data_IF_207258696237
#
_entry.id   IF_207258696237
#
_cell.length_a   1.000
_cell.length_b   1.000
_cell.length_c   1.000
_cell.angle_alpha   90.00
_cell.angle_beta   90.00
_cell.angle_gamma   90.00
#
_symmetry.space_group_name_H-M   'P 1'
#
loop_
_entity.id
_entity.type
_entity.pdbx_description
1 polymer ?
#
# COMPACT_ATOMS: atom_id res chain seq x y z
N UNK A 1 11.41 17.25 22.54
CA UNK A 1 11.49 16.12 21.62
C UNK A 1 10.02 16.32 20.62
N UNK A 2 9.94 16.72 19.21
CA UNK A 2 8.73 17.51 18.80
C UNK A 2 8.74 16.38 17.78
N UNK A 3 6.99 16.10 17.39
CA UNK A 3 6.89 15.35 16.17
C UNK A 3 7.34 16.01 14.80
N UNK A 4 6.86 15.47 13.76
CA UNK A 4 7.19 15.96 12.59
C UNK A 4 6.09 17.18 12.18
N UNK A 5 6.70 18.27 12.62
CA UNK A 5 5.66 19.65 12.25
C UNK A 5 4.55 19.54 11.45
N UNK A 6 4.25 18.96 10.09
CA UNK A 6 3.09 18.68 9.48
C UNK A 6 2.35 17.78 9.90
N UNK A 7 2.49 16.92 10.93
CA UNK A 7 1.69 15.93 11.82
C UNK A 7 0.56 16.43 12.96
N UNK A 8 1.24 18.04 13.06
CA UNK A 8 0.06 18.50 14.11
C UNK A 8 -1.43 18.95 13.25
N UNK A 9 -1.96 19.09 14.34
CA UNK A 9 -3.57 20.15 14.43
C UNK A 9 -4.76 18.49 14.30
N UNK A 10 -5.03 17.60 14.03
CA UNK A 10 -6.02 16.50 15.14
C UNK A 10 -5.34 15.36 15.14
N UNK A 11 -6.16 14.66 16.59
CA UNK A 11 -5.39 13.31 17.17
C UNK A 11 -5.07 12.58 16.31
N UNK A 12 -6.17 12.09 15.14
CA UNK A 12 -6.37 11.12 14.44
C UNK A 12 -4.63 11.47 13.56
N UNK A 13 -4.22 12.52 12.70
CA UNK A 13 -3.14 13.09 12.07
C UNK A 13 -2.06 12.44 12.84
N UNK A 14 -1.62 13.17 14.38
CA UNK A 14 -0.68 12.76 15.05
C UNK A 14 -0.91 10.86 15.45
N UNK A 15 -1.75 9.96 15.50
CA UNK A 15 -1.93 8.75 15.79
C UNK A 15 -1.42 8.04 14.54
N UNK A 16 -1.74 8.96 12.94
CA UNK A 16 -1.49 8.60 11.61
C UNK A 16 0.47 8.29 11.74
N UNK A 17 0.81 9.57 12.36
CA UNK A 17 2.39 9.86 12.21
C UNK A 17 2.77 9.60 12.92
N UNK A 18 2.16 8.77 14.19
CA UNK A 18 3.18 8.06 15.22
C UNK A 18 3.16 6.86 15.04
N UNK A 19 1.84 5.95 14.78
CA UNK A 19 1.93 4.52 14.47
C UNK A 19 1.78 4.19 13.46
N UNK A 20 1.77 4.58 11.92
CA UNK A 20 1.61 3.52 10.63
C UNK A 20 2.90 4.54 9.67
N UNK A 21 2.77 6.01 9.71
CA UNK A 21 3.96 6.65 8.23
C UNK A 21 5.25 6.49 8.96
N UNK A 22 5.93 6.34 7.92
CA UNK A 22 7.26 5.37 8.01
C UNK A 22 7.78 4.37 8.37
N UNK A 23 6.47 3.46 8.68
CA UNK A 23 6.03 1.97 9.49
C UNK A 23 6.44 1.52 8.45
N UNK A 24 7.65 0.49 8.35
CA UNK A 24 7.64 -0.09 6.58
C UNK A 24 6.37 -1.27 6.59
N UNK A 25 5.47 -1.18 5.78
CA UNK A 25 4.59 -1.97 5.25
C UNK A 25 4.83 -3.12 4.30
N UNK A 26 4.59 -4.01 4.60
CA UNK A 26 5.01 -5.27 3.74
C UNK A 26 3.39 -6.08 2.98
N UNK A 27 2.53 -5.41 3.93
CA UNK A 27 1.47 -6.81 3.23
C UNK A 27 0.94 -5.82 1.38
N UNK A 28 0.30 -6.66 0.42
CA UNK A 28 0.37 -6.39 -0.55
C UNK A 28 -0.79 -5.66 -0.95
N UNK A 29 -2.31 -5.64 -0.11
CA UNK A 29 -3.45 -5.36 0.08
C UNK A 29 -3.05 -4.09 0.78
N UNK A 30 -2.87 -4.16 1.83
CA UNK A 30 -2.15 -2.66 2.62
C UNK A 30 -1.92 -1.69 1.62
N UNK A 31 -0.89 -1.85 1.07
CA UNK A 31 -0.08 -1.01 0.22
C UNK A 31 -0.86 -0.68 -1.22
N UNK A 32 -1.65 -1.51 -1.37
CA UNK A 32 -2.93 -0.84 -2.62
C UNK A 32 -3.59 -0.22 -2.24
N UNK A 33 -4.21 -0.43 -1.41
CA UNK A 33 -5.39 0.36 -0.40
C UNK A 33 -4.12 2.06 -0.22
N UNK A 34 -3.21 1.77 0.37
CA UNK A 34 -2.02 3.18 0.92
C UNK A 34 -2.16 3.75 -0.88
N UNK A 35 -1.48 3.29 -1.78
CA UNK A 35 -1.33 3.53 -3.14
C UNK A 35 -2.28 4.32 -3.56
N UNK A 36 -3.62 3.64 -3.23
CA UNK A 36 -5.00 4.41 -3.98
C UNK A 36 -5.54 5.76 -3.15
N UNK A 37 -5.45 5.49 -1.65
CA UNK A 37 -5.44 6.77 -0.66
C UNK A 37 -4.79 7.95 -1.43
N UNK A 38 -3.12 7.39 -1.72
CA UNK A 38 -2.63 8.92 -2.36
C UNK A 38 -2.94 9.12 -3.58
N UNK A 39 -2.86 8.32 -4.29
CA UNK A 39 -4.16 9.03 -5.86
C UNK A 39 -5.44 9.59 -5.45
N UNK A 40 -6.20 9.39 -5.03
CA UNK A 40 -7.31 10.71 -4.48
C UNK A 40 -6.75 11.87 -3.62
N UNK A 41 -5.74 11.99 -3.22
CA UNK A 41 -4.91 12.76 -2.09
C UNK A 41 -4.78 14.22 -3.58
N UNK A 42 -4.77 13.80 -4.69
CA UNK A 42 -4.26 14.32 -5.83
C UNK A 42 -4.92 15.22 -5.49
N UNK A 43 -4.38 16.76 -5.68
CA UNK A 43 -5.36 18.15 -5.01
C UNK A 43 -5.87 18.74 -3.87
N UNK A 44 -5.46 17.98 -3.36
CA UNK A 44 -6.52 17.86 -1.80
C UNK A 44 -4.91 17.91 -0.78
N UNK A 45 -5.33 18.00 0.48
CA UNK A 45 -4.13 17.73 1.84
C UNK A 45 -4.95 16.31 2.05
N UNK A 46 -3.87 15.79 2.94
CA UNK A 46 -3.53 14.36 3.53
C UNK A 46 -4.63 14.05 4.47
N UNK A 47 -4.81 15.42 5.18
CA UNK A 47 -5.47 15.30 6.64
C UNK A 47 -7.22 15.01 5.89
N UNK A 48 -7.09 15.56 4.79
CA UNK A 48 -8.51 15.56 4.13
C UNK A 48 -9.27 13.69 3.95
N UNK A 49 -8.08 13.10 3.01
CA UNK A 49 -8.00 11.61 2.75
C UNK A 49 -8.12 10.90 3.91
N UNK A 50 -7.18 11.19 5.00
CA UNK A 50 -7.27 10.19 6.17
C UNK A 50 -8.42 10.51 7.11
N UNK A 51 -9.32 11.87 6.93
CA UNK A 51 -10.28 11.84 7.69
C UNK A 51 -11.74 10.93 6.96
N UNK A 52 -11.25 10.73 5.90
CA UNK A 52 -12.35 9.53 4.99
C UNK A 52 -11.82 8.20 4.79
N UNK A 53 -10.72 7.71 5.63
CA UNK A 53 -9.83 6.91 5.18
C UNK A 53 -11.41 5.82 5.44
N UNK A 54 -12.21 5.66 6.96
CA UNK A 54 -13.10 4.60 6.91
C UNK A 54 -14.19 4.47 5.76
N UNK A 55 -14.06 5.66 5.49
CA UNK A 55 -15.47 5.67 4.46
C UNK A 55 -14.96 5.34 3.11
N UNK A 56 -14.01 5.87 2.57
CA UNK A 56 -13.56 4.66 1.40
C UNK A 56 -13.16 3.63 1.37
N UNK A 57 -13.01 2.87 2.94
CA UNK A 57 -12.86 1.38 2.91
C UNK A 57 -14.17 0.73 3.03
N UNK A 58 -14.89 1.37 3.08
CA UNK A 58 -16.86 0.77 2.78
C UNK A 58 -17.21 0.85 1.64
N UNK A 59 -17.08 1.85 1.18
CA UNK A 59 -17.39 2.43 0.02
C UNK A 59 -16.50 1.88 -1.15
N UNK A 60 -15.30 1.61 -1.02
CA UNK A 60 -15.07 0.64 -2.19
C UNK A 60 -14.14 -0.63 -1.33
N UNK A 61 -15.63 -1.60 -0.44
CA UNK A 61 -15.46 -3.36 -0.31
C UNK A 61 -14.32 -3.35 0.19
N UNK A 62 -13.75 -2.26 1.25
CA UNK A 62 -12.61 -2.49 2.12
C UNK A 62 -10.85 -2.69 1.18
N UNK A 63 -10.94 -2.27 0.09
CA UNK A 63 -10.30 -2.06 -1.22
C UNK A 63 -10.06 -3.74 -0.99
N UNK A 64 -11.09 -4.66 -1.67
CA UNK A 64 -10.84 -5.86 -1.96
C UNK A 64 -10.27 -5.80 -3.39
N UNK A 65 -9.30 -5.85 -4.10
CA UNK A 65 -9.12 -5.56 -5.19
C UNK A 65 -10.31 -6.91 -6.75
N UNK A 66 -10.48 -7.59 -5.90
CA UNK A 66 -11.20 -8.66 -6.70
C UNK A 66 -12.66 -8.66 -6.77
N UNK A 67 -13.14 -7.57 -6.06
CA UNK A 67 -14.39 -7.06 -6.08
C UNK A 67 -14.52 -5.80 -6.83
N UNK A 68 -13.42 -4.75 -6.73
CA UNK A 68 -13.43 -3.12 -6.97
C UNK A 68 -13.47 -3.23 -8.55
N UNK A 69 -11.95 -4.41 -9.14
CA UNK A 69 -12.21 -4.72 -10.31
C UNK A 69 -13.34 -4.78 -11.30
N UNK A 70 -14.97 -5.68 -10.81
CA UNK A 70 -15.81 -5.80 -11.01
C UNK A 70 -17.30 -4.72 -11.29
N UNK A 71 -16.08 -3.86 -10.41
CA UNK A 71 -17.36 -2.76 -10.67
C UNK A 71 -17.51 -1.78 -12.02
N UNK A 72 -18.79 -1.58 -11.96
CA UNK A 72 -19.62 -1.00 -13.20
C UNK A 72 -20.28 0.24 -13.51
N UNK A 73 -21.29 0.98 -14.38
CA UNK A 73 -21.75 2.04 -14.34
C UNK A 73 -22.27 2.35 -13.20
N UNK A 74 -23.23 1.31 -12.84
CA UNK A 74 -23.94 1.86 -11.17
C UNK A 74 -23.38 1.62 -9.96
N UNK A 75 -21.83 0.89 -10.19
CA UNK A 75 -20.93 1.08 -8.84
C UNK A 75 -20.15 2.45 -9.16
N UNK A 76 -20.45 3.09 -10.27
CA UNK A 76 -19.80 4.68 -10.59
C UNK A 76 -20.43 5.72 -9.87
N UNK A 77 -21.89 5.54 -10.24
CA UNK A 77 -22.94 5.89 -10.21
C UNK A 77 -23.26 6.11 -8.69
N UNK A 78 -23.14 5.24 -7.69
CA UNK A 78 -22.91 5.06 -6.15
C UNK A 78 -21.94 5.77 -5.36
N UNK A 79 -21.06 5.69 -6.43
CA UNK A 79 -19.40 5.64 -5.41
C UNK A 79 -19.97 7.53 -5.69
N UNK A 80 -20.12 8.14 -6.94
CA UNK A 80 -20.11 9.75 -7.07
C UNK A 80 -21.14 10.42 -6.35
N UNK A 81 -22.12 9.77 -5.94
CA UNK A 81 -22.98 9.86 -4.75
C UNK A 81 -22.79 9.91 -3.23
N UNK A 82 -21.68 9.24 -2.98
CA UNK A 82 -21.35 9.48 -1.35
C UNK A 82 -20.55 10.78 -1.34
N UNK A 83 -20.60 11.34 -0.54
CA UNK A 83 -20.47 12.46 0.17
C UNK A 83 -18.76 12.26 1.06
N UNK A 84 -19.04 11.17 1.91
CA UNK A 84 -18.10 10.42 2.09
C UNK A 84 -16.84 10.64 1.43
N UNK A 85 -16.63 10.18 0.21
CA UNK A 85 -14.99 10.08 -0.53
C UNK A 85 -14.73 11.33 -1.54
N UNK A 86 -14.02 11.32 -2.03
CA UNK A 86 -13.61 13.05 -3.26
C UNK A 86 -14.70 12.55 -4.71
N UNK A 87 -15.50 12.86 -4.70
CA UNK A 87 -16.57 12.61 -5.68
C UNK A 87 -15.89 13.68 -6.99
N UNK A 88 -14.91 12.93 -7.20
CA UNK A 88 -14.38 13.17 -9.07
C UNK A 88 -14.26 11.61 -9.46
N UNK A 89 -14.96 11.52 -10.76
CA UNK A 89 -14.92 10.66 -11.80
C UNK A 89 -13.69 9.84 -12.09
N UNK A 90 -12.24 10.91 -12.31
CA UNK A 90 -11.38 9.95 -12.50
C UNK A 90 -11.18 9.38 -11.66
N UNK A 91 -10.39 9.92 -10.38
CA UNK A 91 -10.14 9.05 -9.27
C UNK A 91 -10.83 7.94 -8.93
N UNK A 92 -12.09 8.20 -8.77
CA UNK A 92 -12.91 6.86 -8.87
C UNK A 92 -12.76 5.52 -10.21
N UNK A 93 -12.79 6.31 -11.11
CA UNK A 93 -12.11 5.17 -12.30
C UNK A 93 -10.70 4.63 -12.45
N UNK A 94 -9.75 6.04 -11.50
CA UNK A 94 -8.15 5.24 -11.24
C UNK A 94 -8.55 4.09 -9.96
N UNK A 95 -9.09 4.21 -9.04
CA UNK A 95 -9.35 3.11 -8.39
C UNK A 95 -9.63 1.75 -8.87
N UNK A 96 -10.44 2.13 -9.78
CA UNK A 96 -11.14 0.45 -10.37
C UNK A 96 -10.25 0.05 -11.28
N UNK A 97 -9.36 0.92 -12.12
CA UNK A 97 -8.37 0.85 -12.87
C UNK A 97 -7.26 0.01 -12.20
N UNK A 98 -6.48 0.33 -10.57
CA UNK A 98 -5.62 0.39 -9.88
C UNK A 98 -6.32 -1.35 -9.46
N UNK A 99 -7.04 -2.02 -9.25
CA UNK A 99 -7.53 -3.45 -8.75
C UNK A 99 -7.31 -4.17 -10.03
N UNK A 100 -7.66 -3.68 -11.14
CA UNK A 100 -7.67 -4.55 -12.10
C UNK A 100 -5.93 -4.29 -12.51
N UNK A 101 -5.33 -3.61 -12.61
CA UNK A 101 -3.85 -3.60 -12.64
C UNK A 101 -3.48 -4.44 -11.71
N UNK A 102 -2.94 -4.24 -10.12
CA UNK A 102 -3.33 -5.67 -9.26
C UNK A 102 -3.05 -7.07 -9.62
N UNK A 103 -4.71 -6.90 -9.59
CA UNK A 103 -4.93 -8.21 -9.90
C UNK A 103 -3.79 -8.99 -11.13
N UNK A 104 -4.00 -8.63 -12.08
CA UNK A 104 -3.18 -8.60 -13.26
C UNK A 104 -1.36 -8.96 -12.96
N UNK A 105 -1.11 -8.30 -12.08
CA UNK A 105 0.34 -8.46 -11.69
C UNK A 105 0.50 -9.81 -11.42
N UNK A 106 -0.31 -9.62 -9.60
CA UNK A 106 -0.71 -11.30 -9.31
C UNK A 106 -0.83 -12.29 -10.07
N UNK A 107 -1.37 -11.97 -11.36
CA UNK A 107 -1.87 -13.39 -11.74
C UNK A 107 -0.60 -13.43 -12.87
N UNK A 108 0.55 -12.48 -12.70
CA UNK A 108 1.57 -12.99 -13.65
C UNK A 108 2.71 -13.21 -12.78
N UNK A 109 2.57 -13.88 -11.23
CA UNK A 109 3.29 -14.26 -10.83
C UNK A 109 3.91 -13.29 -9.76
N UNK A 110 3.61 -11.99 -10.00
CA UNK A 110 4.72 -10.69 -9.08
C UNK A 110 3.78 -10.37 -8.34
N UNK A 111 4.02 -10.83 -7.04
CA UNK A 111 3.53 -9.64 -5.58
C UNK A 111 3.69 -8.55 -5.84
N UNK A 112 2.39 -7.47 -5.67
CA UNK A 112 2.60 -6.35 -5.22
C UNK A 112 3.31 -5.55 -4.44
N UNK A 113 3.75 -6.39 -3.07
CA UNK A 113 4.94 -5.81 -2.73
C UNK A 113 5.84 -5.73 -3.23
N UNK A 114 6.67 -7.20 -3.58
CA UNK A 114 7.80 -6.81 -3.98
C UNK A 114 8.28 -6.06 -5.20
N UNK A 115 7.17 -5.80 -5.87
CA UNK A 115 7.23 -4.73 -7.07
C UNK A 115 7.20 -3.46 -6.68
N UNK A 116 6.61 -3.02 -5.68
CA UNK A 116 6.93 -1.60 -5.46
C UNK A 116 8.23 -1.80 -4.33
N UNK A 117 8.81 -2.56 -3.62
CA UNK A 117 9.72 -2.04 -2.70
C UNK A 117 11.04 -2.26 -3.54
N UNK A 118 10.97 -3.15 -4.50
CA UNK A 118 12.56 -3.05 -5.47
C UNK A 118 12.83 -2.00 -6.09
N UNK A 119 11.66 -0.56 -5.47
CA UNK A 119 12.92 0.36 -5.81
C UNK A 119 13.50 0.65 -4.94
N UNK A 120 13.84 0.81 -3.73
CA UNK A 120 14.21 0.74 -2.56
C UNK A 120 15.34 -0.20 -2.35
N UNK A 121 15.61 -1.63 -3.50
CA UNK A 121 16.31 -2.41 -2.76
C UNK A 121 15.64 -3.44 -1.66
N UNK A 122 14.72 -3.34 -1.90
CA UNK A 122 14.09 -4.26 -0.40
C UNK A 122 14.23 -3.62 0.54
N UNK A 123 14.77 -2.48 0.96
CA UNK A 123 15.33 -1.93 2.65
C UNK A 123 14.67 -0.85 2.39
N UNK A 124 14.48 0.11 3.51
CA UNK A 124 13.69 1.34 3.83
C UNK A 124 15.18 2.38 3.54
N UNK A 125 15.26 3.45 3.02
CA UNK A 125 16.25 4.12 2.95
C UNK A 125 15.89 4.95 4.08
N UNK A 126 17.18 5.41 4.51
CA UNK A 126 17.37 5.94 6.35
C UNK A 126 17.97 7.56 5.95
N UNK A 127 17.02 8.38 5.59
CA UNK A 127 17.23 9.74 5.89
C UNK A 127 18.02 10.35 7.11
N UNK A 128 18.30 11.93 6.96
CA UNK A 128 18.67 12.67 7.75
C UNK A 128 18.22 13.90 7.95
N UNK A 129 17.30 14.42 7.32
CA UNK A 129 16.77 15.54 7.29
C UNK A 129 16.80 16.30 8.47
N UNK A 130 17.03 17.27 8.55
CA UNK A 130 16.85 18.31 9.90
C UNK A 130 15.90 19.63 10.16
N UNK A 131 15.23 19.82 8.42
CA UNK A 131 13.92 20.49 8.10
C UNK A 131 13.34 19.87 7.21
N UNK A 132 11.77 20.03 7.31
CA UNK A 132 11.17 19.63 6.12
C UNK A 132 11.17 20.30 4.57
N UNK A 133 12.37 21.31 4.70
CA UNK A 133 12.81 22.51 3.29
C UNK A 133 13.86 21.44 3.05
N UNK A 134 14.36 20.39 3.73
CA UNK A 134 15.17 19.38 2.54
C UNK A 134 14.53 18.69 2.47
N UNK A 135 13.31 18.12 2.69
CA UNK A 135 12.75 16.40 2.01
C UNK A 135 12.24 17.41 0.90
N UNK A 136 12.74 16.21 -0.11
CA UNK A 136 12.26 16.65 -1.92
C UNK A 136 10.72 15.94 -2.27
N UNK A 137 10.13 16.61 -2.80
CA UNK A 137 8.65 15.99 -3.46
C UNK A 137 8.67 15.10 -4.17
N UNK A 138 10.38 14.29 -4.90
CA UNK A 138 10.03 13.40 -5.15
C UNK A 138 11.70 13.13 -5.49
N UNK A 139 12.10 11.49 -6.03
CA UNK A 139 13.17 11.17 -6.12
C UNK A 139 13.48 10.49 -7.09
N UNK A 140 14.71 10.00 -8.04
CA UNK A 140 15.17 9.07 -8.95
C UNK A 140 13.61 7.58 -8.62
N UNK A 141 14.18 7.18 -7.58
CA UNK A 141 13.35 6.21 -7.34
C UNK A 141 11.34 6.12 -7.28
N UNK A 142 11.39 7.16 -7.14
CA UNK A 142 9.94 7.40 -7.03
C UNK A 142 9.47 7.85 -8.56
N UNK A 143 10.41 8.31 -9.40
CA UNK A 143 10.60 8.66 -10.68
C UNK A 143 10.39 7.14 -11.72
N UNK A 144 10.94 6.26 -10.82
CA UNK A 144 10.99 4.76 -11.37
C UNK A 144 9.89 4.06 -11.36
N UNK A 145 9.40 4.21 -9.98
CA UNK A 145 7.78 3.68 -9.64
C UNK A 145 6.91 4.03 -10.17
N UNK A 146 6.76 5.47 -10.52
CA UNK A 146 5.53 6.02 -11.06
C UNK A 146 5.37 5.46 -13.07
N UNK A 147 6.74 5.56 -13.42
CA UNK A 147 6.87 5.32 -14.88
C UNK A 147 6.75 3.41 -14.74
N UNK A 148 7.03 2.70 -13.54
CA UNK A 148 6.57 1.57 -13.99
C UNK A 148 5.02 1.03 -12.96
N UNK A 149 4.44 1.85 -12.47
CA UNK A 149 3.13 1.78 -12.09
C UNK A 149 2.05 2.18 -13.38
N UNK A 150 2.54 3.11 -13.88
CA UNK A 150 1.78 3.47 -14.81
C UNK A 150 1.74 2.90 -16.22
N UNK A 151 2.80 1.44 -16.48
CA UNK A 151 3.03 0.62 -17.39
C UNK A 151 2.08 -0.49 -16.89
N UNK A 152 2.02 -0.11 -15.71
CA UNK A 152 1.26 -1.74 -15.41
C UNK A 152 0.00 -1.24 -15.01
N UNK A 153 -0.25 0.44 -15.79
CA UNK A 153 -2.36 0.35 -16.01
C UNK A 153 -2.46 0.94 -14.46
N UNK A 154 -1.86 1.38 -13.50
CA UNK A 154 -2.13 1.98 -12.36
C UNK A 154 -2.87 3.77 -13.08
N UNK A 155 -3.06 4.20 -12.74
CA UNK A 155 -3.69 5.77 -12.59
C UNK A 155 -3.28 6.76 -11.69
N UNK A 156 -3.35 8.11 -11.40
CA UNK A 156 -2.95 9.09 -10.59
C UNK A 156 -1.84 8.64 -9.63
N UNK A 157 -0.71 7.86 -10.36
CA UNK A 157 0.71 7.18 -9.77
C UNK A 157 1.78 8.62 -10.34
N UNK A 158 1.86 9.67 -10.14
CA UNK A 158 2.87 10.47 -10.30
C UNK A 158 3.97 10.31 -9.33
N UNK A 159 4.90 10.96 -9.84
CA UNK A 159 6.11 10.87 -8.85
C UNK A 159 5.99 10.90 -7.11
N UNK A 160 5.29 12.75 -7.50
CA UNK A 160 5.03 12.81 -5.84
C UNK A 160 4.06 12.19 -5.45
N UNK A 161 3.16 11.77 -6.23
CA UNK A 161 2.25 10.60 -5.19
C UNK A 161 3.09 9.13 -5.22
N UNK A 162 4.18 8.81 -5.64
CA UNK A 162 4.70 7.84 -5.52
C UNK A 162 5.76 8.65 -4.28
N UNK A 163 6.16 9.43 -3.92
CA UNK A 163 7.22 9.68 -3.39
C UNK A 163 6.61 9.99 -1.77
N UNK A 164 5.45 10.44 -1.87
CA UNK A 164 4.68 10.29 -0.56
C UNK A 164 3.85 9.10 -0.52
N UNK A 165 3.55 8.42 -0.76
CA UNK A 165 3.15 7.13 -1.06
C UNK A 165 4.70 6.27 -0.55
N UNK A 166 5.99 6.36 -0.89
CA UNK A 166 6.61 5.72 -0.40
C UNK A 166 7.64 5.79 1.20
N UNK A 167 7.17 7.38 1.21
CA UNK A 167 7.39 7.99 3.00
C UNK A 167 6.13 7.24 3.64
N UNK A 168 4.81 7.13 3.31
CA UNK A 168 3.87 6.50 3.95
C UNK A 168 4.23 5.01 4.27
N UNK A 169 4.71 4.49 3.10
CA UNK A 169 4.72 3.33 3.97
C UNK A 169 6.06 2.32 3.76
N UNK A 170 6.59 3.71 4.50
CA UNK A 170 8.05 3.35 4.88
C UNK A 170 9.15 2.27 4.27
N UNK A 171 8.88 2.88 2.54
CA UNK A 171 10.39 2.63 2.01
C UNK A 171 11.05 3.53 1.91
N UNK A 172 10.91 4.92 2.64
CA UNK A 172 11.54 6.01 3.08
C UNK A 172 11.53 6.26 4.58
N UNK A 173 12.80 6.67 5.48
CA UNK A 173 12.23 7.22 6.62
C UNK A 173 12.52 8.64 6.43
N UNK A 174 11.41 9.21 6.37
CA UNK A 174 11.47 11.06 5.92
C UNK A 174 11.27 11.59 7.41
N UNK A 175 11.00 10.85 8.88
CA UNK A 175 10.76 11.72 9.81
C UNK A 175 11.96 12.34 10.16
N UNK A 176 11.75 13.81 10.41
CA UNK A 176 13.52 14.74 10.89
C UNK A 176 13.85 13.83 11.82
N UNK A 177 15.19 14.24 12.11
CA UNK A 177 16.03 13.15 12.78
C UNK A 177 15.70 14.09 14.25
N UNK A 178 14.73 15.30 14.72
CA UNK A 178 14.41 15.16 16.01
C UNK A 178 13.13 15.04 16.17
N UNK A 179 12.58 14.19 15.41
CA UNK A 179 11.35 13.46 15.57
C UNK A 179 12.06 12.15 16.14
N UNK A 180 10.79 11.68 17.46
CA UNK A 180 11.42 10.31 18.71
C UNK A 180 11.14 9.14 17.05
N UNK A 181 10.09 9.34 16.16
CA UNK A 181 9.90 7.96 15.73
C UNK A 181 10.67 8.03 14.14
N UNK A 182 11.96 8.76 14.18
CA UNK A 182 13.26 8.94 13.46
C UNK A 182 14.04 7.73 13.39
N UNK A 183 14.37 7.54 14.84
CA UNK A 183 14.79 6.43 15.61
C UNK A 183 14.03 5.08 15.43
N UNK A 184 12.76 5.14 15.64
CA UNK A 184 12.15 4.28 15.75
C UNK A 184 11.44 3.54 15.20
N UNK A 185 11.53 4.27 13.85
CA UNK A 185 11.12 3.55 12.14
C UNK A 185 12.62 3.02 11.79
N UNK A 186 13.37 3.41 12.27
CA UNK A 186 14.88 2.93 11.48
C UNK A 186 14.90 1.79 12.13
N UNK A 187 14.63 1.46 13.75
CA UNK A 187 15.02 0.20 14.53
C UNK A 187 13.91 -1.03 14.38
N UNK A 188 12.76 -0.85 14.08
CA UNK A 188 11.62 -1.12 12.99
C UNK A 188 11.97 -1.53 11.49
N UNK A 189 12.93 -0.93 10.51
CA UNK A 189 13.00 -1.05 9.43
C UNK A 189 14.49 -2.46 9.58
N UNK A 190 15.54 -1.90 10.60
CA UNK A 190 16.07 -3.51 10.47
C UNK A 190 15.76 -4.45 11.58
N UNK A 191 14.40 -4.19 12.29
CA UNK A 191 14.10 -5.48 13.28
C UNK A 191 13.32 -7.02 11.36
N UNK A 192 12.81 -5.84 10.79
CA UNK A 192 12.27 -6.30 9.38
C UNK A 192 12.94 -7.46 8.78
N UNK A 193 14.05 -6.47 8.42
CA UNK A 193 15.22 -7.18 7.48
C UNK A 193 15.72 -7.81 7.84
N UNK A 194 15.89 -8.22 8.93
CA UNK A 194 16.58 -10.03 10.17
C UNK A 194 15.26 -11.16 9.99
N UNK A 195 14.38 -10.67 9.77
CA UNK A 195 13.29 -11.62 10.01
C UNK A 195 12.59 -12.08 8.37
N UNK A 196 13.10 -11.30 7.23
CA UNK A 196 12.92 -11.90 5.62
C UNK A 196 14.31 -12.96 5.21
N UNK A 197 15.48 -12.34 6.16
CA UNK A 197 16.32 -13.24 5.66
C UNK A 197 16.55 -14.66 6.43
N UNK A 198 15.31 -14.97 6.83
CA UNK A 198 15.57 -16.59 7.75
C UNK A 198 14.76 -17.51 6.19
N UNK A 199 15.39 -18.42 6.39
CA UNK A 199 15.32 -19.47 4.75
C UNK A 199 14.74 -20.02 5.02
N UNK A 200 13.67 -19.70 4.10
CA UNK A 200 12.35 -20.08 3.43
C UNK A 200 12.07 -21.59 3.95
N UNK A 201 11.88 -21.48 4.97
CA UNK A 201 11.02 -23.28 5.32
C UNK A 201 10.66 -24.03 4.28
N UNK A 202 10.87 -24.86 3.63
CA UNK A 202 10.49 -25.97 2.65
C UNK A 202 9.02 -26.38 2.89
N UNK A 203 8.07 -25.76 2.51
CA UNK A 203 6.84 -26.81 2.77
C UNK A 203 7.36 -28.32 2.35
N UNK A 204 7.05 -28.92 3.28
CA UNK A 204 7.09 -30.82 3.42
C UNK A 204 5.79 -30.53 2.23
N UNK A 205 5.71 -31.16 0.72
CA UNK A 205 4.49 -31.63 0.46
C UNK A 205 4.63 -33.12 0.98
N UNK A 206 3.15 -33.29 1.47
CA UNK A 206 2.88 -34.32 2.17
C UNK A 206 1.60 -34.91 1.15
N UNK A 207 1.49 -36.13 0.86
CA UNK A 207 0.93 -36.55 -0.37
C UNK A 207 -0.83 -36.92 0.13
N UNK A 208 -1.16 -36.46 -0.84
CA UNK A 208 -2.63 -37.32 -0.85
C UNK A 208 -2.52 -38.51 -1.64
N UNK A 209 -2.41 -40.05 -1.00
CA UNK A 209 -3.36 -41.16 -1.56
C UNK A 209 -4.27 -41.54 -1.36
N UNK A 210 -6.01 -41.41 -1.87
CA UNK A 210 -6.82 -41.78 -1.69
C UNK A 210 -6.25 -43.46 -2.66
N UNK A 211 -6.89 -44.40 -1.65
CA UNK A 211 -7.03 -46.18 -2.71
C UNK A 211 -8.53 -46.34 -2.77
N UNK A 212 -9.61 -45.68 -3.51
CA UNK A 212 -10.92 -46.62 -3.98
C UNK A 212 -10.41 -48.38 -3.92
N UNK A 213 -11.03 -49.11 -2.82
CA UNK A 213 -10.98 -50.34 -3.25
C UNK A 213 -12.63 -50.46 -3.47
N UNK A 214 -12.55 -51.52 -5.17
CA UNK A 214 -13.70 -52.07 -5.13
C UNK A 214 -14.40 -53.12 -4.65
N UNK A 215 -15.41 -52.75 -4.99
CA UNK A 215 -17.16 -53.74 -4.51
C UNK A 215 -16.31 -55.67 -4.69
N UNK A 216 -16.50 -56.63 -3.47
CA UNK A 216 -16.88 -57.66 -3.69
C UNK A 216 -17.99 -58.56 -3.02
N UNK A 217 -18.97 -58.97 -3.76
CA UNK A 217 -20.08 -59.73 -3.79
C UNK A 217 -19.51 -61.39 -3.65
N UNK A 218 -20.27 -61.74 -2.62
CA UNK A 218 -20.51 -63.52 -2.25
C UNK A 218 -20.54 -64.27 -1.24
N UNK A 219 -21.71 -64.41 -1.23
CA UNK A 219 -22.39 -65.68 -0.56
C UNK A 219 -21.30 -66.87 -0.20
N UNK A 220 -21.90 -67.29 1.73
CA UNK A 220 -22.48 -68.53 1.81
C UNK A 220 -23.03 -68.19 2.99
#
# INVERSE_FOLDING_TARGET
MERCPWSEGFEQYRQYHDQEWGVPLRDSRELFELLMLEGAQAGLSWSTILKKRETYRKAFDNFDPARIAKYGPEDEARLMADPGIVRNRLKVNGVIKGAKAYLAMEASGTRFSDFVWQFVGGETLQNRWTSLSEVPATSAASDAMSRALKKAGFTFVGSTICYSFMQAAGMVNDHLVACPRHKAVKTLAANGAKNSDAPARKRRAGASSATIAPDESGSA
#
